data_IF_608333482155
#
_entry.id   IF_608333482155
#
_cell.length_a   1.000
_cell.length_b   1.000
_cell.length_c   1.000
_cell.angle_alpha   90.00
_cell.angle_beta   90.00
_cell.angle_gamma   90.00
#
_symmetry.space_group_name_H-M   'P 1'
#
loop_
_entity.id
_entity.type
_entity.pdbx_description
1 polymer ?
#
# COMPACT_ATOMS: atom_id res chain seq x y z
N UNK A 1 34.53 -14.46 -5.82
CA UNK A 1 33.02 -14.28 -5.97
C UNK A 1 32.18 -12.70 -5.32
N UNK A 2 31.79 -12.41 -6.69
CA UNK A 2 30.82 -11.20 -5.48
C UNK A 2 29.42 -11.54 -5.03
N UNK A 3 29.33 -11.52 -3.59
CA UNK A 3 28.17 -11.52 -2.76
C UNK A 3 27.46 -10.37 -3.33
N UNK A 4 26.13 -10.74 -4.44
CA UNK A 4 25.25 -9.56 -4.85
C UNK A 4 24.68 -9.71 -3.37
N UNK A 5 24.94 -8.37 -2.38
CA UNK A 5 24.17 -8.16 -1.28
C UNK A 5 22.72 -7.28 -1.79
N UNK A 6 21.94 -8.45 -2.31
CA UNK A 6 20.35 -7.82 -3.21
C UNK A 6 19.40 -8.82 -2.44
N UNK A 7 19.82 -8.53 -0.76
CA UNK A 7 18.62 -8.87 -0.37
C UNK A 7 17.52 -7.65 -0.25
N UNK A 8 16.96 -7.94 -1.08
CA UNK A 8 15.30 -7.56 -0.72
C UNK A 8 15.01 -6.55 0.36
N UNK A 9 15.28 -5.24 0.26
CA UNK A 9 14.31 -4.28 1.56
C UNK A 9 13.28 -4.28 0.62
N UNK A 10 12.61 -5.13 1.28
CA UNK A 10 11.00 -5.13 1.54
C UNK A 10 10.84 -3.51 1.96
N UNK A 11 9.83 -2.94 1.03
CA UNK A 11 9.57 -1.36 1.50
C UNK A 11 9.05 -1.25 2.64
N UNK A 12 9.34 -1.33 4.19
CA UNK A 12 8.88 -0.98 4.91
C UNK A 12 7.78 -0.12 5.21
N UNK A 13 6.80 -0.97 4.74
CA UNK A 13 5.22 -0.56 5.04
C UNK A 13 4.82 0.54 5.68
N UNK A 14 5.46 -0.10 6.87
CA UNK A 14 4.86 1.09 8.42
C UNK A 14 5.82 2.38 8.29
N UNK A 15 6.91 3.02 7.28
CA UNK A 15 6.92 3.93 7.11
C UNK A 15 6.05 5.15 6.25
N UNK A 16 5.41 4.51 5.40
CA UNK A 16 4.13 4.65 4.58
C UNK A 16 3.02 5.15 5.22
N UNK A 17 3.13 4.28 6.66
CA UNK A 17 1.58 3.76 7.40
C UNK A 17 1.58 5.14 8.13
N UNK A 18 3.34 5.24 8.62
CA UNK A 18 3.53 6.27 9.89
C UNK A 18 3.35 7.66 9.41
N UNK A 19 3.60 7.97 7.66
CA UNK A 19 3.45 8.85 6.85
C UNK A 19 2.16 9.42 7.15
N UNK A 20 1.32 8.58 6.46
CA UNK A 20 -0.52 9.18 7.14
C UNK A 20 -0.50 9.77 8.44
N UNK A 21 -0.31 9.04 9.31
CA UNK A 21 -0.02 9.43 10.73
C UNK A 21 0.35 11.06 10.95
N UNK A 22 1.76 11.12 10.15
CA UNK A 22 2.25 12.69 10.09
C UNK A 22 1.51 13.52 9.26
N UNK A 23 0.95 13.02 8.24
CA UNK A 23 0.12 13.84 7.37
C UNK A 23 -1.07 14.70 8.55
N UNK A 24 -1.75 13.58 9.13
CA UNK A 24 -2.73 13.99 9.90
C UNK A 24 -2.31 15.27 10.73
N UNK A 25 -1.45 14.84 11.69
CA UNK A 25 -1.01 15.54 12.52
C UNK A 25 -0.35 16.66 12.60
N UNK A 26 0.65 17.07 11.54
CA UNK A 26 0.35 17.99 10.74
C UNK A 26 -0.03 18.85 9.71
N UNK A 27 -1.08 18.44 9.49
CA UNK A 27 -1.85 19.18 8.23
C UNK A 27 -1.82 20.43 7.89
N UNK A 28 -1.63 21.13 8.26
CA UNK A 28 -1.33 22.65 8.88
C UNK A 28 -0.11 23.48 8.42
N UNK A 29 0.74 22.55 8.88
CA UNK A 29 2.01 22.80 8.00
C UNK A 29 2.91 21.93 7.26
N UNK A 30 2.30 21.35 6.96
CA UNK A 30 2.44 20.28 5.56
C UNK A 30 1.65 20.68 4.23
N UNK A 31 2.42 21.96 3.23
CA UNK A 31 1.32 22.34 2.56
C UNK A 31 1.45 22.17 1.00
N UNK A 32 2.32 21.17 0.62
CA UNK A 32 2.64 20.21 -0.46
C UNK A 32 2.97 18.81 -0.39
N UNK A 33 3.30 18.15 -1.37
CA UNK A 33 3.75 16.45 -1.49
C UNK A 33 5.88 16.62 -0.77
N UNK A 34 6.49 17.86 -2.16
CA UNK A 34 7.47 17.76 -1.15
C UNK A 34 7.84 17.69 -0.13
N UNK A 35 7.01 18.31 0.88
CA UNK A 35 7.46 18.81 2.21
C UNK A 35 6.73 17.49 3.22
N UNK A 36 5.61 17.26 2.65
CA UNK A 36 5.34 15.74 3.36
C UNK A 36 6.45 14.76 3.25
N UNK A 37 7.10 14.56 1.92
CA UNK A 37 8.39 13.92 1.83
C UNK A 37 9.46 14.21 2.49
N UNK A 38 9.99 15.56 2.49
CA UNK A 38 10.61 15.82 3.76
C UNK A 38 10.53 15.88 5.17
N UNK A 39 9.24 16.16 5.37
CA UNK A 39 9.11 15.46 6.61
C UNK A 39 9.47 14.11 7.59
N UNK A 40 8.98 13.15 5.99
CA UNK A 40 9.93 11.82 6.28
C UNK A 40 11.11 10.94 5.59
N UNK A 41 11.79 12.08 5.70
CA UNK A 41 12.91 12.02 5.58
C UNK A 41 12.85 11.63 3.60
N UNK A 42 12.33 11.34 2.72
CA UNK A 42 12.37 11.30 1.33
C UNK A 42 13.02 12.46 0.46
N UNK A 43 13.16 11.90 -0.65
CA UNK A 43 12.83 12.33 -1.94
C UNK A 43 11.61 12.38 -2.09
N UNK A 44 11.12 13.68 -3.26
CA UNK A 44 9.58 13.76 -3.40
C UNK A 44 9.55 12.53 -4.69
N UNK A 45 10.10 12.09 -5.37
CA UNK A 45 10.13 11.14 -6.26
C UNK A 45 9.80 9.31 -5.68
N UNK A 46 11.00 9.56 -4.74
CA UNK A 46 10.87 8.32 -3.90
C UNK A 46 9.72 8.15 -2.98
N UNK A 47 9.52 9.05 -2.70
CA UNK A 47 8.30 9.08 -1.96
C UNK A 47 6.89 9.15 -2.38
N UNK A 48 6.76 9.58 -3.47
CA UNK A 48 5.91 9.06 -4.52
C UNK A 48 5.42 7.92 -5.19
N UNK A 49 6.60 7.04 -5.27
CA UNK A 49 6.50 5.60 -5.84
C UNK A 49 6.41 4.82 -4.92
N UNK A 50 6.42 4.90 -3.65
CA UNK A 50 6.52 3.84 -1.97
C UNK A 50 5.18 4.25 -1.93
N UNK A 51 4.39 5.70 -1.99
CA UNK A 51 3.49 5.68 -1.26
C UNK A 51 2.63 4.82 -2.18
N UNK A 52 2.55 5.13 -3.49
CA UNK A 52 1.60 4.48 -4.50
C UNK A 52 1.81 2.85 -4.66
N UNK A 53 3.11 2.17 -4.45
CA UNK A 53 3.21 1.09 -3.81
C UNK A 53 2.64 0.53 -2.89
N UNK A 54 2.25 1.02 -1.85
CA UNK A 54 1.25 0.48 -0.70
C UNK A 54 0.35 0.88 -0.62
N UNK A 55 0.04 2.32 -0.98
CA UNK A 55 -1.66 2.68 -0.60
C UNK A 55 -2.33 2.50 -2.50
N UNK A 56 -1.78 2.47 -3.43
CA UNK A 56 -2.41 2.56 -4.69
C UNK A 56 -3.44 3.79 -4.93
N UNK A 57 -2.40 4.81 -4.39
CA UNK A 57 -2.87 6.31 -4.36
C UNK A 57 -1.89 6.90 -4.90
N UNK A 58 -2.41 8.07 -5.43
CA UNK A 58 -1.55 9.85 -5.40
C UNK A 58 -1.14 10.69 -4.25
N UNK A 59 -0.42 10.34 -3.44
CA UNK A 59 0.15 11.03 -2.20
C UNK A 59 -0.77 13.06 -2.45
N UNK A 60 -0.38 13.46 -3.36
CA UNK A 60 -1.19 14.54 -4.09
C UNK A 60 -3.01 14.55 -3.62
N UNK A 61 -3.41 13.19 -3.83
CA UNK A 61 -4.58 13.61 -3.78
C UNK A 61 -5.35 13.06 -2.39
N UNK A 62 -4.42 12.09 -1.43
CA UNK A 62 -4.44 12.00 -0.34
C UNK A 62 -4.19 13.42 0.64
N UNK A 63 -3.39 14.00 0.09
CA UNK A 63 -2.80 15.18 1.16
C UNK A 63 -4.36 16.35 0.94
N UNK A 64 -5.06 16.34 -0.29
CA UNK A 64 -5.87 16.98 -0.90
C UNK A 64 -7.24 16.82 -0.08
N UNK A 65 -7.70 15.60 0.15
CA UNK A 65 -8.53 14.92 0.66
C UNK A 65 -8.28 15.07 2.08
N UNK A 66 -7.23 14.75 2.79
CA UNK A 66 -7.48 15.35 3.99
C UNK A 66 -7.35 16.35 4.63
N UNK A 67 -6.79 17.42 3.90
CA UNK A 67 -7.10 18.84 3.59
C UNK A 67 -8.43 19.40 3.70
N UNK A 68 -9.63 19.02 2.82
CA UNK A 68 -10.87 19.11 2.30
C UNK A 68 -11.59 18.41 3.59
N UNK A 69 -11.37 17.56 4.33
CA UNK A 69 -11.65 16.58 5.63
C UNK A 69 -11.46 17.67 6.95
N UNK A 70 -10.54 17.90 6.76
CA UNK A 70 -9.87 19.25 8.26
C UNK A 70 -11.03 20.38 7.43
N UNK A 71 -11.20 20.94 6.53
CA UNK A 71 -12.36 22.16 5.97
C UNK A 71 -13.95 21.74 6.94
N UNK A 72 -14.05 20.10 6.30
CA UNK A 72 -15.27 19.90 6.91
C UNK A 72 -15.55 19.95 8.07
N UNK A 73 -14.59 19.23 8.96
CA UNK A 73 -14.47 19.01 10.48
C UNK A 73 -14.38 20.59 10.87
N UNK A 74 -13.87 21.58 10.73
CA UNK A 74 -14.17 23.29 11.65
C UNK A 74 -15.70 23.51 11.04
N UNK A 75 -15.83 23.17 10.13
CA UNK A 75 -17.51 23.94 9.59
C UNK A 75 -18.16 22.91 10.85
N UNK A 76 -18.21 22.07 10.85
CA UNK A 76 -18.88 21.41 11.82
C UNK A 76 -18.88 21.37 13.00
N UNK A 77 -17.80 21.62 13.91
CA UNK A 77 -17.58 21.98 15.34
C UNK A 77 -17.75 23.39 14.99
N UNK A 78 -18.01 24.68 14.44
CA UNK A 78 -19.02 25.89 14.55
C UNK A 78 -19.81 26.13 13.31
N UNK A 79 -20.83 25.27 13.13
CA UNK A 79 -22.06 26.19 11.93
C UNK A 79 -22.27 27.71 12.03
N UNK A 80 -21.59 28.45 13.32
CA UNK A 80 -21.96 29.96 12.46
C UNK A 80 -20.44 30.76 11.87
N UNK A 81 -19.24 29.59 11.67
CA UNK A 81 -18.52 30.27 11.45
C UNK A 81 -18.12 30.28 10.20
N UNK A 82 -17.33 31.90 9.83
CA UNK A 82 -17.34 32.43 8.67
C UNK A 82 -16.53 31.50 7.87
N UNK A 83 -16.77 32.13 6.55
CA UNK A 83 -15.51 31.41 5.47
C UNK A 83 -13.73 31.56 6.03
N UNK A 84 -13.45 32.78 6.32
CA UNK A 84 -12.48 33.29 6.67
C UNK A 84 -12.06 32.49 8.13
N UNK A 85 -13.10 32.26 8.87
CA UNK A 85 -12.41 31.69 10.29
C UNK A 85 -12.14 30.26 9.83
N UNK A 86 -13.12 29.73 9.00
CA UNK A 86 -12.53 27.95 8.38
C UNK A 86 -11.60 27.55 7.61
N UNK A 87 -11.18 29.00 6.96
CA UNK A 87 -9.79 29.01 6.14
C UNK A 87 -8.50 29.07 6.79
N UNK A 88 -8.38 29.95 7.63
CA UNK A 88 -7.33 30.03 8.96
C UNK A 88 -7.07 28.84 10.01
N UNK A 89 -8.01 28.49 10.33
CA UNK A 89 -8.27 26.97 11.12
C UNK A 89 -8.10 25.37 10.35
N UNK A 90 -8.43 25.92 8.85
CA UNK A 90 -7.66 24.93 7.68
C UNK A 90 -6.36 24.60 6.72
N UNK A 91 -5.29 25.95 7.25
CA UNK A 91 -4.24 25.86 7.10
C UNK A 91 -4.18 27.05 5.77
N UNK A 92 -5.59 27.69 5.52
CA UNK A 92 -5.40 28.36 4.27
C UNK A 92 -5.03 30.13 4.64
N UNK A 93 -4.46 30.78 3.99
CA UNK A 93 -3.95 31.75 3.88
C UNK A 93 -5.18 32.99 4.09
N UNK A 94 -5.93 32.65 3.32
CA UNK A 94 -7.52 33.34 3.00
C UNK A 94 -8.62 32.45 2.49
N UNK A 95 -9.95 33.29 2.74
CA UNK A 95 -11.40 32.49 2.38
C UNK A 95 -11.25 32.32 0.74
N UNK A 96 -10.39 33.38 -0.24
CA UNK A 96 -10.49 33.34 -1.46
C UNK A 96 -9.75 32.09 -1.89
N UNK A 97 -8.28 31.68 -1.26
CA UNK A 97 -7.50 30.50 -0.99
C UNK A 97 -8.41 29.28 -0.75
N UNK A 98 -8.90 29.14 0.19
CA UNK A 98 -10.21 28.14 0.52
C UNK A 98 -11.30 28.01 -0.43
N UNK A 99 -11.76 29.07 -0.90
CA UNK A 99 -12.92 29.23 -1.97
C UNK A 99 -12.27 28.09 -3.70
N UNK A 100 -10.86 28.93 -3.84
CA UNK A 100 -10.47 28.08 -5.04
C UNK A 100 -10.08 26.72 -4.87
N UNK A 101 -9.72 26.63 -4.00
CA UNK A 101 -9.39 25.53 -2.94
C UNK A 101 -10.75 24.23 -3.67
N UNK A 102 -11.73 24.92 -3.11
CA UNK A 102 -13.17 23.60 -2.84
C UNK A 102 -13.42 23.42 -4.48
N UNK A 103 -13.81 24.90 -5.05
CA UNK A 103 -13.70 25.13 -6.67
C UNK A 103 -13.01 24.15 -7.44
N UNK A 104 -11.79 24.25 -7.69
CA UNK A 104 -10.78 23.73 -8.25
C UNK A 104 -11.15 22.08 -8.12
N UNK A 105 -10.73 21.45 -6.87
CA UNK A 105 -10.86 20.02 -6.27
C UNK A 105 -12.23 19.20 -6.19
N UNK A 106 -13.19 20.19 -5.90
CA UNK A 106 -14.59 19.21 -5.47
C UNK A 106 -15.16 20.04 -6.53
N UNK A 107 -15.44 21.15 -7.00
CA UNK A 107 -16.85 21.65 -7.55
C UNK A 107 -17.67 21.59 -6.58
N UNK A 108 -17.05 22.92 -5.30
CA UNK A 108 -18.11 23.29 -4.39
C UNK A 108 -17.87 24.96 -3.46
N UNK A 109 -18.97 25.45 -3.70
CA UNK A 109 -19.02 26.41 -3.18
C UNK A 109 -18.70 26.55 -1.72
N UNK A 110 -18.42 27.78 -0.81
CA UNK A 110 -18.02 27.51 0.96
C UNK A 110 -19.71 27.17 1.62
N UNK A 111 -20.64 27.69 0.83
CA UNK A 111 -22.16 28.20 1.36
C UNK A 111 -22.37 26.72 0.72
N UNK A 112 -22.36 26.12 -0.30
CA UNK A 112 -23.01 24.58 -0.58
C UNK A 112 -22.09 23.44 -0.03
N UNK A 113 -21.13 23.43 0.49
CA UNK A 113 -20.67 22.74 1.47
C UNK A 113 -21.61 22.71 3.18
N UNK A 114 -21.58 24.05 3.13
CA UNK A 114 -22.06 24.30 4.80
C UNK A 114 -23.29 23.90 4.71
N UNK A 115 -24.33 23.96 3.90
CA UNK A 115 -25.74 23.56 3.71
C UNK A 115 -25.41 21.89 3.71
N UNK A 116 -24.76 21.38 2.93
CA UNK A 116 -24.74 19.82 2.70
C UNK A 116 -24.19 19.13 3.93
N UNK A 117 -23.35 19.95 4.32
CA UNK A 117 -22.95 19.27 5.84
C UNK A 117 -24.41 19.54 6.66
N UNK A 118 -24.73 20.72 6.49
CA UNK A 118 -25.67 20.46 7.46
C UNK A 118 -27.18 19.81 7.33
N UNK A 119 -27.61 19.81 6.05
CA UNK A 119 -28.53 18.93 5.67
C UNK A 119 -28.11 16.88 5.81
N UNK A 120 -26.45 16.62 6.01
CA UNK A 120 -25.95 15.14 5.99
C UNK A 120 -25.63 15.07 7.98
N UNK A 121 -25.40 16.05 8.49
CA UNK A 121 -25.42 15.91 9.96
C UNK A 121 -26.58 15.34 10.73
N UNK A 122 -27.61 15.77 10.21
CA UNK A 122 -29.33 15.33 10.20
C UNK A 122 -29.62 13.70 9.69
N UNK A 123 -29.08 13.63 8.22
CA UNK A 123 -28.91 12.02 8.28
C UNK A 123 -27.74 11.71 7.54
N UNK A 124 -27.62 10.68 8.70
CA UNK A 124 -26.40 9.44 9.10
C UNK A 124 -25.83 8.80 7.74
N UNK A 125 -24.48 9.33 7.33
CA UNK A 125 -23.77 8.45 6.47
C UNK A 125 -23.36 8.56 5.08
N UNK A 126 -23.94 9.36 4.49
CA UNK A 126 -24.16 9.27 3.10
C UNK A 126 -22.59 10.60 2.59
N UNK A 127 -22.30 11.96 3.12
CA UNK A 127 -21.58 12.73 3.36
C UNK A 127 -19.91 12.17 3.34
N UNK A 128 -19.63 11.59 4.40
CA UNK A 128 -18.75 10.62 5.37
C UNK A 128 -18.20 9.67 4.80
N UNK A 129 -18.83 8.82 3.36
CA UNK A 129 -18.45 7.97 2.16
C UNK A 129 -17.14 8.51 1.98
N UNK A 130 -16.51 9.70 1.61
CA UNK A 130 -15.45 10.42 0.94
C UNK A 130 -14.49 10.74 1.55
N UNK A 131 -14.93 10.87 3.23
CA UNK A 131 -14.21 11.48 4.57
C UNK A 131 -14.42 10.68 5.50
N UNK A 132 -14.52 9.72 5.96
CA UNK A 132 -14.79 8.71 7.26
C UNK A 132 -13.38 7.67 7.62
N UNK A 133 -13.24 8.34 8.48
CA UNK A 133 -12.09 7.72 9.57
C UNK A 133 -12.14 6.34 8.69
N UNK A 134 -13.28 5.65 8.39
CA UNK A 134 -13.30 4.04 8.14
C UNK A 134 -12.55 3.54 7.55
N UNK A 135 -12.71 4.42 5.89
CA UNK A 135 -11.31 4.48 4.77
C UNK A 135 -9.71 4.41 5.31
N UNK A 136 -9.10 5.14 5.92
CA UNK A 136 -8.19 5.11 6.27
C UNK A 136 -7.79 3.47 7.77
N UNK A 137 -8.70 3.28 8.39
CA UNK A 137 -8.42 2.24 9.31
C UNK A 137 -8.96 0.96 7.78
N UNK A 138 -9.72 1.03 6.84
CA UNK A 138 -9.47 0.22 5.68
C UNK A 138 -8.08 -0.10 4.81
N UNK A 139 -7.69 1.51 4.75
CA UNK A 139 -6.38 1.43 3.84
C UNK A 139 -5.30 0.87 4.98
N UNK A 140 -4.83 0.89 6.31
CA UNK A 140 -4.05 0.33 6.93
C UNK A 140 -4.79 -0.97 7.37
N UNK A 141 -5.93 -0.92 7.49
CA UNK A 141 -6.19 -2.86 7.85
C UNK A 141 -6.68 -3.67 6.89
N UNK A 142 -6.68 -3.07 5.25
CA UNK A 142 -6.24 -3.88 4.01
C UNK A 142 -5.33 -4.66 3.67
N UNK A 143 -3.90 -3.77 4.26
CA UNK A 143 -2.51 -4.02 4.13
C UNK A 143 -2.03 -5.37 5.07
N UNK A 144 -2.73 -5.15 6.53
CA UNK A 144 -2.60 -6.16 7.26
C UNK A 144 -3.32 -7.85 6.98
N UNK A 145 -4.18 -7.34 6.23
CA UNK A 145 -5.23 -8.81 5.84
C UNK A 145 -4.60 -9.56 4.81
N UNK A 146 -3.93 -8.35 3.95
CA UNK A 146 -3.32 -9.40 2.31
C UNK A 146 -1.88 -10.04 2.75
N UNK A 147 -0.82 -9.24 4.29
CA UNK A 147 -0.31 -9.81 4.68
C UNK A 147 -0.33 -10.92 5.26
N UNK A 148 -1.68 -11.60 5.84
CA UNK A 148 -1.66 -12.20 6.50
C UNK A 148 -1.89 -13.58 5.49
N UNK A 149 -2.92 -13.31 4.27
CA UNK A 149 -3.30 -14.04 3.23
C UNK A 149 -1.91 -14.46 2.38
N UNK A 150 -1.13 -13.67 2.45
CA UNK A 150 -0.03 -14.12 1.99
C UNK A 150 0.84 -15.21 2.29
N UNK A 151 1.16 -15.21 3.91
CA UNK A 151 1.91 -15.82 4.53
C UNK A 151 1.00 -17.06 4.64
N UNK A 152 -0.56 -17.25 4.58
CA UNK A 152 -1.44 -18.18 4.67
C UNK A 152 -1.19 -19.11 3.38
N UNK A 153 -1.37 -18.59 1.85
CA UNK A 153 -0.62 -19.24 1.16
C UNK A 153 0.78 -19.37 0.71
N UNK A 154 1.99 -19.24 1.60
CA UNK A 154 3.04 -19.35 1.52
C UNK A 154 3.24 -20.49 2.08
N UNK A 155 2.32 -20.43 3.34
CA UNK A 155 2.09 -22.16 4.08
C UNK A 155 1.50 -22.84 3.61
N UNK A 156 0.70 -22.51 3.15
CA UNK A 156 0.01 -23.95 2.16
C UNK A 156 0.68 -24.54 1.23
N UNK A 157 1.81 -24.00 0.16
CA UNK A 157 2.37 -23.82 -0.97
C UNK A 157 3.79 -24.12 -0.27
N UNK A 158 4.46 -24.26 1.00
CA UNK A 158 5.40 -24.48 1.67
C UNK A 158 5.22 -26.08 2.12
N UNK A 159 3.68 -26.34 2.67
CA UNK A 159 3.42 -27.90 3.17
C UNK A 159 3.28 -28.61 1.98
N UNK A 160 2.89 -28.64 0.85
CA UNK A 160 1.95 -29.33 -0.40
C UNK A 160 3.73 -29.52 -0.96
N UNK A 161 4.60 -28.90 -0.90
CA UNK A 161 5.76 -28.91 -1.23
C UNK A 161 6.71 -30.30 -0.53
N UNK A 162 6.55 -30.13 0.65
CA UNK A 162 7.01 -30.71 2.24
C UNK A 162 6.84 -32.43 1.67
N UNK A 163 4.86 -32.27 1.16
CA UNK A 163 4.53 -33.63 1.55
C UNK A 163 4.95 -33.99 -0.09
N UNK A 164 5.15 -33.22 -0.89
CA UNK A 164 5.91 -34.42 -2.42
C UNK A 164 6.75 -34.85 -1.84
N UNK A 165 7.84 -34.14 -0.93
CA UNK A 165 9.38 -34.62 -1.32
C UNK A 165 8.78 -35.65 -0.13
N UNK A 166 8.07 -36.05 0.73
CA UNK A 166 7.92 -37.42 1.53
C UNK A 166 7.38 -38.18 0.57
N UNK A 167 7.06 -38.04 -0.30
CA UNK A 167 6.24 -39.32 -1.41
C UNK A 167 7.47 -39.71 -2.26
N UNK A 168 8.29 -38.80 -2.37
CA UNK A 168 9.59 -39.19 -3.56
C UNK A 168 10.67 -40.41 -2.00
N UNK A 169 10.82 -40.29 -1.13
CA UNK A 169 11.19 -41.62 -0.72
C UNK A 169 10.87 -42.72 -0.80
N UNK A 170 10.75 -43.70 -2.46
CA UNK A 170 10.45 -44.92 -2.45
C UNK A 170 10.74 -45.94 -1.47
N UNK A 171 10.62 -47.41 -1.11
CA UNK A 171 10.55 -48.06 -0.79
C UNK A 171 12.41 -48.74 -1.09
N UNK A 172 13.00 -48.57 0.23
CA UNK A 172 14.82 -49.29 -0.36
C UNK A 172 14.72 -50.55 -1.01
N UNK A 173 15.46 -50.42 -1.95
CA UNK A 173 15.20 -51.81 -2.80
C UNK A 173 16.79 -52.57 -2.19
N UNK A 174 16.00 -54.20 -1.63
CA UNK A 174 16.69 -55.16 -1.31
C UNK A 174 18.31 -55.14 -1.90
N UNK A 175 18.99 -55.23 -1.62
CA UNK A 175 20.37 -55.36 -1.63
C UNK A 175 20.48 -56.44 -3.38
N UNK A 176 21.50 -56.19 -4.36
CA UNK A 176 21.69 -56.80 -5.23
C UNK A 176 23.28 -57.41 -4.78
N UNK A 177 23.92 -58.90 -5.32
CA UNK A 177 25.00 -59.49 -4.90
C UNK A 177 26.21 -58.95 -5.70
N UNK A 178 27.15 -58.73 -5.31
CA UNK A 178 28.53 -58.71 -5.60
C UNK A 178 28.55 -59.62 -7.15
N UNK A 179 28.86 -59.12 -8.07
CA UNK A 179 29.26 -59.95 -9.08
C UNK A 179 30.78 -59.87 -9.50
N UNK A 180 31.52 -61.26 -9.52
CA UNK A 180 33.05 -61.44 -9.08
C UNK A 180 32.77 -61.38 -11.24
N UNK A 181 34.00 -61.41 -11.47
CA UNK A 181 34.44 -61.25 -12.85
C UNK A 181 34.58 -62.35 -13.79
N UNK A 182 34.79 -62.12 -15.32
CA UNK A 182 35.12 -62.89 -16.01
C UNK A 182 34.96 -62.41 -17.16
N UNK A 183 35.68 -62.55 -17.69
CA UNK A 183 36.04 -62.07 -19.32
C UNK A 183 35.41 -62.98 -20.20
N UNK A 184 34.98 -62.02 -21.29
CA UNK A 184 34.82 -62.64 -22.99
C UNK A 184 34.37 -61.58 -23.56
N UNK A 185 35.04 -61.40 -24.25
CA UNK A 185 35.31 -60.07 -25.61
C UNK A 185 34.56 -61.26 -26.85
N UNK A 186 33.87 -61.19 -27.82
CA UNK A 186 33.75 -61.32 -29.60
C UNK A 186 33.57 -59.98 -30.08
N UNK A 187 34.78 -59.55 -31.04
CA UNK A 187 34.60 -59.89 -32.08
C UNK A 187 33.39 -59.45 -32.92
N UNK A 188 33.93 -58.14 -33.80
CA UNK A 188 32.96 -57.79 -35.03
C UNK A 188 33.45 -58.75 -36.28
N UNK A 189 32.51 -58.68 -36.71
CA UNK A 189 32.66 -59.28 -38.03
C UNK A 189 31.72 -57.60 -39.42
N UNK A 190 32.56 -57.22 -39.99
CA UNK A 190 32.64 -56.53 -41.33
C UNK A 190 31.61 -56.79 -42.72
N UNK A 191 31.85 -55.97 -43.02
CA UNK A 191 31.16 -56.11 -44.74
C UNK A 191 29.69 -55.44 -44.52
N UNK A 192 29.16 -54.90 -45.65
CA UNK A 192 29.71 -54.25 -46.71
C UNK A 192 29.02 -53.42 -47.23
N UNK A 193 29.59 -52.25 -48.36
CA UNK A 193 28.86 -51.87 -49.59
C UNK A 193 26.92 -51.64 -49.99
N UNK A 194 26.25 -50.99 -49.67
CA UNK A 194 26.07 -49.94 -51.34
C UNK A 194 25.56 -48.60 -51.17
#
# INVERSE_FOLDING_TARGET
>A
MKISNDRLKEPSYRQMDIAVGVLISHILEIRNVTEWAACMGYSRSHFCRRFKKRFQENPKMVLRRARFRKVCRVIQSDWSATAYKVALESGFENDKALHKFLQRNFNWGFLSLKDELKRNAFRSRKIISFAAESDYEYIIGSSQKRQKQEKEQKKENGMDSRQQKRQRKGPEQPGFPKWHGGSDRPSFPGGAAL
#
